data_IF_406985483591
#
_entry.id   IF_406985483591
#
_cell.length_a   1.000
_cell.length_b   1.000
_cell.length_c   1.000
_cell.angle_alpha   90.00
_cell.angle_beta   90.00
_cell.angle_gamma   90.00
#
_symmetry.space_group_name_H-M   'P 1'
#
loop_
_entity.id
_entity.type
_entity.pdbx_description
1 polymer ?
#
# COMPACT_ATOMS: atom_id res chain seq x y z
N UNK A 1 -23.81 21.01 35.65
CA UNK A 1 -24.61 20.33 35.11
C UNK A 1 -25.20 20.57 33.28
N UNK A 2 -25.34 21.49 33.11
CA UNK A 2 -25.44 21.74 31.80
C UNK A 2 -24.58 21.70 30.49
N UNK A 3 -23.10 21.90 30.87
CA UNK A 3 -21.88 21.90 30.13
C UNK A 3 -21.37 20.47 29.91
N UNK A 4 -21.80 19.38 31.23
CA UNK A 4 -21.45 18.16 30.94
C UNK A 4 -22.25 17.20 29.86
N UNK A 5 -23.72 17.69 30.27
CA UNK A 5 -24.88 16.82 29.40
C UNK A 5 -24.62 17.14 27.95
N UNK A 6 -24.07 19.15 27.06
CA UNK A 6 -23.64 19.07 26.13
C UNK A 6 -22.73 18.53 25.88
N UNK A 7 -21.40 18.04 26.11
CA UNK A 7 -20.21 17.63 26.37
C UNK A 7 -20.33 15.80 25.65
N UNK A 8 -21.54 15.36 26.93
CA UNK A 8 -21.61 13.96 26.86
C UNK A 8 -22.55 13.73 25.32
N UNK A 9 -23.67 14.28 25.04
CA UNK A 9 -24.39 14.52 24.14
C UNK A 9 -23.55 14.68 22.42
N UNK A 10 -22.59 15.63 22.78
CA UNK A 10 -21.87 15.81 21.40
C UNK A 10 -21.02 14.47 21.24
N UNK A 11 -20.31 14.00 22.66
CA UNK A 11 -19.52 12.67 22.13
C UNK A 11 -20.13 11.57 21.61
N UNK A 12 -21.37 11.55 21.80
CA UNK A 12 -22.44 10.37 21.54
C UNK A 12 -22.17 10.35 19.98
N UNK A 13 -22.87 11.79 19.60
CA UNK A 13 -23.37 12.21 18.23
C UNK A 13 -22.30 11.99 17.38
N UNK A 14 -20.66 12.34 17.56
CA UNK A 14 -19.34 12.00 17.27
C UNK A 14 -19.10 10.57 17.04
N UNK A 15 -19.65 9.96 18.36
CA UNK A 15 -19.31 8.63 18.27
C UNK A 15 -20.63 7.63 16.95
N UNK A 16 -21.11 8.02 16.72
CA UNK A 16 -22.06 7.67 15.82
C UNK A 16 -22.14 8.22 14.70
N UNK A 17 -21.79 9.00 14.28
CA UNK A 17 -21.16 9.38 12.93
C UNK A 17 -19.98 8.64 12.45
N UNK A 18 -18.83 8.18 13.67
CA UNK A 18 -17.71 7.61 13.17
C UNK A 18 -18.55 6.08 13.07
N UNK A 19 -19.35 5.67 13.89
CA UNK A 19 -19.61 4.42 13.51
C UNK A 19 -20.26 4.51 12.14
N UNK A 20 -21.40 5.26 11.49
CA UNK A 20 -21.86 5.09 10.50
C UNK A 20 -20.90 4.89 8.98
N UNK A 21 -20.19 6.23 8.97
CA UNK A 21 -19.07 6.49 8.40
C UNK A 21 -17.59 5.42 8.25
N UNK A 22 -17.70 4.46 9.22
CA UNK A 22 -16.54 2.74 9.10
C UNK A 22 -17.93 2.23 8.21
N UNK A 23 -18.95 1.87 8.64
CA UNK A 23 -19.70 0.90 7.97
C UNK A 23 -19.84 1.26 6.59
N UNK A 24 -19.73 2.58 6.03
CA UNK A 24 -20.12 3.12 4.40
C UNK A 24 -18.74 2.88 4.04
N UNK A 25 -17.40 3.27 4.81
CA UNK A 25 -15.81 3.32 4.61
C UNK A 25 -15.98 1.76 3.38
N UNK A 26 -16.16 0.88 4.71
CA UNK A 26 -16.17 -0.60 4.68
C UNK A 26 -17.12 -1.26 3.53
N UNK A 27 -18.25 -0.66 3.40
CA UNK A 27 -18.72 -1.30 2.12
C UNK A 27 -18.00 -1.07 1.14
N UNK A 28 -17.68 0.17 1.08
CA UNK A 28 -17.04 0.49 -0.75
C UNK A 28 -15.49 -0.32 -0.47
N UNK A 29 -14.80 -0.72 0.71
CA UNK A 29 -13.61 -1.27 0.24
C UNK A 29 -14.27 -2.89 0.04
N UNK A 30 -15.30 -3.46 0.34
CA UNK A 30 -15.45 -4.58 -0.20
C UNK A 30 -16.02 -4.51 -1.08
N UNK A 31 -16.86 -3.83 -1.94
CA UNK A 31 -17.29 -3.49 -3.44
C UNK A 31 -15.86 -3.56 -3.84
N UNK A 32 -14.77 -2.39 -3.52
CA UNK A 32 -13.33 -2.39 -4.63
C UNK A 32 -12.58 -3.64 -4.91
N UNK A 33 -12.51 -4.35 -3.56
CA UNK A 33 -12.18 -5.64 -3.37
C UNK A 33 -12.95 -6.95 -4.01
N UNK A 34 -14.30 -6.53 -4.29
CA UNK A 34 -15.15 -7.45 -5.11
C UNK A 34 -14.88 -7.55 -6.60
N UNK A 35 -14.66 -5.99 -6.93
CA UNK A 35 -14.10 -5.42 -8.34
C UNK A 35 -12.82 -6.04 -9.09
N UNK A 36 -11.79 -6.11 -7.96
CA UNK A 36 -10.51 -6.74 -8.16
C UNK A 36 -10.96 -8.67 -8.63
N UNK A 37 -11.68 -8.73 -7.22
CA UNK A 37 -11.84 -10.31 -7.40
C UNK A 37 -12.17 -11.29 -9.00
N UNK A 38 -13.04 -10.63 -9.05
CA UNK A 38 -14.25 -10.49 -10.15
C UNK A 38 -13.01 -10.43 -11.74
N UNK A 39 -12.10 -9.09 -11.80
CA UNK A 39 -11.62 -9.63 -13.12
C UNK A 39 -10.28 -10.59 -12.98
N UNK A 40 -10.06 -11.24 -11.94
CA UNK A 40 -9.60 -12.39 -11.50
C UNK A 40 -9.75 -13.48 -12.60
N UNK A 41 -11.50 -13.73 -12.65
CA UNK A 41 -12.00 -14.69 -13.28
C UNK A 41 -12.54 -14.35 -14.53
N UNK A 42 -12.11 -13.13 -15.12
CA UNK A 42 -12.09 -12.84 -16.74
C UNK A 42 -11.03 -12.87 -16.60
N UNK A 43 -10.14 -12.88 -16.13
CA UNK A 43 -8.61 -12.26 -16.96
C UNK A 43 -7.94 -14.24 -16.83
N UNK A 44 -8.50 -15.54 -15.59
CA UNK A 44 -8.09 -16.78 -15.85
C UNK A 44 -8.90 -17.54 -16.84
N UNK A 45 -10.14 -16.86 -17.66
CA UNK A 45 -10.84 -17.45 -18.28
C UNK A 45 -10.46 -17.15 -20.00
N UNK A 46 -9.02 -16.06 -20.30
CA UNK A 46 -8.53 -15.53 -21.39
C UNK A 46 -7.32 -16.00 -21.08
N UNK A 47 -6.62 -16.92 -21.09
CA UNK A 47 -5.85 -18.04 -21.20
C UNK A 47 -4.88 -17.56 -22.68
N UNK A 48 -5.11 -16.50 -23.52
CA UNK A 48 -5.07 -16.42 -24.77
C UNK A 48 -4.68 -14.65 -24.80
N UNK A 49 -4.51 -13.62 -24.04
CA UNK A 49 -3.76 -12.19 -24.27
C UNK A 49 -2.42 -12.26 -23.63
N UNK A 50 -1.17 -12.88 -24.21
CA UNK A 50 0.16 -12.36 -24.75
C UNK A 50 -0.01 -10.64 -24.25
N UNK A 51 1.25 -10.62 -23.11
CA UNK A 51 1.79 -9.52 -22.39
C UNK A 51 2.68 -9.87 -23.39
N UNK A 52 2.82 -9.21 -24.68
CA UNK A 52 4.22 -9.50 -25.42
C UNK A 52 4.03 -7.71 -26.07
N UNK A 53 4.85 -6.84 -24.80
CA UNK A 53 4.44 -5.45 -24.36
C UNK A 53 5.34 -4.13 -25.92
N UNK A 54 5.48 -5.12 -27.46
CA UNK A 54 6.21 -5.06 -28.50
C UNK A 54 4.78 -4.94 -29.54
N UNK A 55 3.70 -4.10 -29.65
CA UNK A 55 3.16 -3.91 -30.50
C UNK A 55 2.48 -2.68 -29.82
N UNK A 56 2.12 -1.82 -31.03
CA UNK A 56 0.83 -0.79 -31.49
C UNK A 56 -0.07 -0.19 -30.23
N UNK A 57 -0.54 0.43 -30.19
CA UNK A 57 -1.93 0.83 -29.06
C UNK A 57 -2.93 0.30 -30.00
N UNK A 58 -3.47 -0.58 -29.63
CA UNK A 58 -4.95 -1.07 -29.71
C UNK A 58 -5.81 -0.56 -28.85
N UNK A 59 -6.83 0.78 -29.19
CA UNK A 59 -7.62 1.45 -28.71
C UNK A 59 -8.47 0.19 -28.19
N UNK A 60 -8.46 -0.26 -26.90
CA UNK A 60 -9.43 -1.11 -25.98
C UNK A 60 -9.89 -0.02 -25.30
N UNK A 61 -11.06 0.86 -25.58
CA UNK A 61 -11.66 1.48 -25.03
C UNK A 61 -12.72 0.30 -23.17
N UNK A 62 -12.05 -0.59 -23.23
CA UNK A 62 -12.11 -0.97 -22.17
C UNK A 62 -11.94 -0.32 -20.79
N UNK A 63 -12.95 0.08 -19.80
CA UNK A 63 -12.07 0.50 -18.55
C UNK A 63 -11.17 -0.61 -17.41
N UNK A 64 -9.75 -0.15 -17.18
CA UNK A 64 -9.03 -0.83 -16.85
C UNK A 64 -9.66 -1.22 -15.04
N UNK A 65 -10.32 -2.20 -14.72
CA UNK A 65 -10.61 -2.28 -13.80
C UNK A 65 -9.67 -2.05 -12.44
N UNK A 66 -8.38 -2.07 -12.54
CA UNK A 66 -7.77 -1.90 -11.67
C UNK A 66 -7.13 -0.43 -11.48
N UNK A 67 -7.37 0.26 -12.74
CA UNK A 67 -7.47 2.19 -12.30
C UNK A 67 -8.36 2.32 -11.52
N UNK A 68 -9.67 1.45 -11.38
CA UNK A 68 -10.87 1.93 -11.04
C UNK A 68 -10.42 1.51 -9.53
N UNK A 69 -10.11 0.59 -9.42
CA UNK A 69 -10.03 0.41 -7.77
C UNK A 69 -8.63 0.94 -7.63
N UNK A 70 -7.59 1.48 -8.16
CA UNK A 70 -6.97 2.79 -7.20
C UNK A 70 -7.27 3.66 -7.11
N UNK A 71 -8.50 4.13 -8.41
CA UNK A 71 -9.19 5.61 -8.33
C UNK A 71 -10.10 5.22 -6.99
N UNK A 72 -10.85 4.10 -6.83
CA UNK A 72 -11.64 4.08 -5.80
C UNK A 72 -10.96 4.09 -4.24
N UNK A 73 -9.70 3.61 -4.03
CA UNK A 73 -8.80 3.62 -3.00
C UNK A 73 -8.15 4.94 -2.95
N UNK A 74 -7.92 5.91 -3.66
CA UNK A 74 -7.56 7.08 -3.77
C UNK A 74 -8.16 7.88 -3.45
N UNK A 75 -9.48 8.04 -3.53
CA UNK A 75 -10.46 8.61 -2.86
C UNK A 75 -11.22 8.34 -1.75
N UNK A 76 -10.72 6.73 -1.34
CA UNK A 76 -11.42 6.42 -0.25
C UNK A 76 -10.09 6.29 1.19
N UNK A 77 -8.94 6.34 0.88
CA UNK A 77 -7.50 6.64 1.39
C UNK A 77 -7.61 8.36 2.54
N UNK A 78 -8.01 9.15 2.09
CA UNK A 78 -8.02 10.12 2.86
C UNK A 78 -9.21 10.30 3.08
N UNK A 79 -10.23 9.61 3.81
CA UNK A 79 -11.31 9.43 3.82
C UNK A 79 -11.23 8.38 5.32
N UNK A 80 -9.98 7.53 5.72
CA UNK A 80 -9.90 6.93 6.19
C UNK A 80 -8.68 7.54 7.42
N UNK A 81 -9.43 7.97 8.22
CA UNK A 81 -8.50 8.89 9.14
C UNK A 81 -7.72 7.28 10.29
N UNK A 82 -6.21 7.66 11.08
CA UNK A 82 -6.18 6.99 12.01
C UNK A 82 -6.54 6.51 13.34
N UNK A 83 -7.69 7.44 13.41
CA UNK A 83 -9.05 7.20 14.39
C UNK A 83 -9.81 5.91 13.86
N UNK A 84 -9.77 5.83 12.85
CA UNK A 84 -11.07 5.26 11.87
C UNK A 84 -10.34 3.20 11.92
N UNK A 85 -8.74 3.54 11.54
CA UNK A 85 -8.01 2.61 11.61
C UNK A 85 -8.08 1.60 13.00
N UNK A 86 -8.53 2.19 14.14
CA UNK A 86 -8.84 1.78 15.58
C UNK A 86 -10.15 -0.01 15.54
N UNK A 87 -10.95 0.42 14.51
CA UNK A 87 -11.53 -0.42 14.15
C UNK A 87 -11.14 -1.51 13.26
N UNK A 88 -11.15 -2.60 13.79
CA UNK A 88 -9.99 -3.99 13.12
C UNK A 88 -10.51 -4.61 11.62
N UNK A 89 -11.76 -4.69 11.50
CA UNK A 89 -12.54 -4.68 10.19
C UNK A 89 -12.00 -4.04 9.28
N UNK A 90 -12.47 -2.66 9.75
CA UNK A 90 -12.19 -1.54 8.92
C UNK A 90 -10.57 -1.34 8.04
N UNK A 91 -9.70 -1.62 9.42
CA UNK A 91 -8.35 -1.82 9.00
C UNK A 91 -7.46 -3.10 8.59
N UNK A 92 -8.15 -4.39 8.67
CA UNK A 92 -8.05 -5.80 7.83
C UNK A 92 -8.38 -4.91 6.44
N UNK A 93 -9.61 -4.79 6.12
CA UNK A 93 -10.46 -5.10 4.70
C UNK A 93 -9.35 -3.93 3.86
N UNK A 94 -9.08 -2.16 4.49
CA UNK A 94 -8.55 -1.66 4.10
C UNK A 94 -6.78 -1.89 3.45
N UNK A 95 -6.26 -3.04 4.55
CA UNK A 95 -4.18 -3.26 4.58
C UNK A 95 -4.82 -4.88 3.64
N UNK A 96 -5.82 -5.32 3.22
CA UNK A 96 -6.17 -6.25 2.82
C UNK A 96 -6.27 -5.72 0.87
N UNK A 97 -6.54 -4.53 0.76
CA UNK A 97 -7.09 -4.19 -0.41
C UNK A 97 -5.42 -3.73 -0.88
N UNK A 98 -5.37 -2.73 -0.20
CA UNK A 98 -4.20 -2.10 -0.53
C UNK A 98 -3.13 -3.12 -0.69
N UNK A 99 -2.77 -3.94 -0.26
CA UNK A 99 -1.45 -4.97 -0.16
C UNK A 99 -1.87 -6.16 -1.59
N UNK A 100 -2.91 -5.88 -1.53
CA UNK A 100 -3.58 -6.99 -2.89
C UNK A 100 -2.90 -6.11 -4.09
N UNK A 101 -3.34 -4.55 -4.43
CA UNK A 101 -3.06 -4.32 -5.37
C UNK A 101 -1.56 -3.44 -5.49
N UNK A 102 -1.00 -3.08 -4.07
CA UNK A 102 0.05 -3.06 -4.60
C UNK A 102 1.16 -4.71 -5.00
N UNK A 103 0.83 -5.86 -4.59
CA UNK A 103 1.50 -7.00 -4.87
C UNK A 103 1.41 -7.34 -6.33
N UNK A 104 -0.27 -7.05 -6.91
CA UNK A 104 -0.57 -7.70 -7.84
C UNK A 104 -0.31 -6.78 -8.80
N UNK A 105 -0.36 -5.57 -8.91
CA UNK A 105 -0.84 -4.24 -9.79
C UNK A 105 0.42 -2.76 -9.21
N UNK A 106 1.78 -3.44 -8.94
CA UNK A 106 2.59 -2.33 -8.29
C UNK A 106 2.77 -1.14 -9.77
N UNK A 107 2.65 -1.51 -10.84
CA UNK A 107 2.58 -0.24 -11.68
C UNK A 107 1.89 0.94 -11.63
N UNK A 108 0.42 0.33 -11.56
CA UNK A 108 -0.43 1.46 -11.27
C UNK A 108 0.07 2.91 -9.84
N UNK A 109 1.27 2.23 -9.19
CA UNK A 109 1.57 3.46 -8.09
C UNK A 109 2.62 4.30 -8.82
N UNK A 110 3.07 3.99 -10.04
CA UNK A 110 3.45 5.16 -10.99
C UNK A 110 2.73 6.14 -11.77
N UNK A 111 1.72 5.69 -11.02
CA UNK A 111 0.45 6.82 -12.33
C UNK A 111 0.08 7.75 -11.05
N UNK A 112 0.39 7.67 -10.06
CA UNK A 112 -0.06 8.29 -8.29
C UNK A 112 0.57 9.86 -8.42
N UNK A 113 -0.41 10.32 -8.17
CA UNK A 113 0.53 12.16 -7.69
C UNK A 113 1.34 11.79 -6.57
N UNK A 114 2.51 12.49 -6.20
CA UNK A 114 3.24 12.61 -5.15
C UNK A 114 2.67 12.31 -4.04
N UNK A 115 1.82 13.14 -3.94
CA UNK A 115 0.65 13.16 -2.20
C UNK A 115 0.26 12.02 -2.53
N UNK A 116 -0.40 11.19 -3.12
CA UNK A 116 -1.21 10.30 -2.47
C UNK A 116 -0.10 8.98 -2.43
N UNK A 117 0.85 9.36 -3.44
CA UNK A 117 2.58 8.00 -2.90
C UNK A 117 2.64 7.85 -1.90
N UNK A 118 3.00 9.33 -1.01
CA UNK A 118 3.52 9.23 0.29
C UNK A 118 2.46 9.13 1.02
N UNK A 119 1.00 9.39 1.22
CA UNK A 119 -0.04 8.63 1.76
C UNK A 119 0.06 7.02 1.79
N UNK A 120 0.48 6.71 0.51
CA UNK A 120 0.21 5.34 0.68
C UNK A 120 1.66 4.43 1.57
N UNK A 121 2.80 5.48 1.66
CA UNK A 121 3.70 4.75 2.86
C UNK A 121 3.83 4.92 3.50
N UNK A 122 3.19 6.07 4.08
CA UNK A 122 3.06 6.42 5.58
C UNK A 122 1.60 5.17 6.22
N UNK A 123 0.58 5.01 5.22
CA UNK A 123 -0.16 3.90 5.74
C UNK A 123 0.98 2.59 5.75
N UNK A 124 1.19 2.13 5.13
CA UNK A 124 2.34 1.12 5.36
C UNK A 124 2.93 1.79 6.65
N UNK A 125 3.48 1.78 6.92
CA UNK A 125 4.73 2.73 8.16
C UNK A 125 3.80 2.32 8.93
N UNK A 126 2.34 2.91 9.22
CA UNK A 126 1.78 3.07 10.10
C UNK A 126 1.51 1.35 10.13
N UNK A 127 0.95 0.66 9.04
CA UNK A 127 0.72 -0.78 9.47
C UNK A 127 1.84 -1.52 10.09
N UNK A 128 2.62 -1.25 9.76
CA UNK A 128 3.89 -2.11 10.48
C UNK A 128 4.16 -1.83 11.96
N UNK A 129 3.52 -1.35 12.41
CA UNK A 129 3.24 -1.19 14.23
C UNK A 129 1.61 -1.60 14.16
N UNK A 130 1.05 -2.44 13.58
CA UNK A 130 -0.54 -3.16 14.14
C UNK A 130 0.18 -4.18 14.21
N UNK A 131 -1.33 -5.26 14.85
CA UNK A 131 -1.23 -6.67 14.72
C UNK A 131 -0.76 -7.45 13.56
N UNK A 132 -0.49 -8.74 13.82
CA UNK A 132 0.13 -9.32 13.33
C UNK A 132 -0.22 -9.85 11.60
N UNK A 133 -1.47 -9.74 11.38
CA UNK A 133 -2.43 -10.05 10.68
C UNK A 133 -2.06 -8.78 9.32
N UNK A 134 -1.93 -7.47 10.26
CA UNK A 134 -1.49 -6.45 8.74
C UNK A 134 -0.31 -6.18 8.70
N UNK A 135 0.06 -6.59 9.70
CA UNK A 135 1.91 -6.49 9.36
C UNK A 135 2.48 -7.67 7.94
N UNK A 136 1.70 -8.57 8.20
CA UNK A 136 2.04 -9.63 7.20
C UNK A 136 1.21 -8.93 5.57
N UNK A 137 0.06 -8.33 5.87
CA UNK A 137 0.20 -7.95 4.66
C UNK A 137 0.86 -6.47 4.08
N UNK A 138 1.47 -5.86 5.06
CA UNK A 138 2.27 -4.62 4.29
C UNK A 138 3.70 -5.37 4.32
N UNK A 139 4.47 -6.24 4.65
CA UNK A 139 4.97 -6.51 4.78
C UNK A 139 5.01 -7.79 3.17
N UNK A 140 3.72 -8.27 2.56
CA UNK A 140 3.66 -8.31 1.17
C UNK A 140 3.52 -7.40 0.35
N UNK A 141 2.67 -6.49 0.44
CA UNK A 141 2.74 -4.80 -0.21
C UNK A 141 4.47 -4.61 -0.26
N UNK A 142 5.31 -4.05 0.40
CA UNK A 142 6.63 -4.03 0.86
C UNK A 142 7.18 -4.67 -0.32
N UNK A 143 6.88 -6.29 -0.15
CA UNK A 143 8.01 -6.80 -1.05
C UNK A 143 7.55 -6.82 -2.97
N UNK A 144 5.85 -6.74 -3.24
CA UNK A 144 5.51 -6.30 -4.09
C UNK A 144 6.23 -5.00 -5.29
N UNK A 145 6.06 -3.99 -4.38
CA UNK A 145 6.80 -2.82 -4.31
C UNK A 145 8.57 -2.97 -4.74
N UNK A 146 9.35 -3.48 -3.73
CA UNK A 146 10.77 -3.60 -3.64
C UNK A 146 10.83 -4.21 -5.23
N UNK A 147 10.23 -5.34 -5.25
CA UNK A 147 10.27 -6.33 -6.29
C UNK A 147 9.98 -5.70 -8.24
N UNK A 148 8.88 -4.86 -7.88
CA UNK A 148 8.60 -4.54 -9.11
C UNK A 148 9.72 -3.43 -9.60
N UNK A 149 10.03 -2.56 -8.41
CA UNK A 149 11.38 -1.80 -8.91
C UNK A 149 12.49 -2.12 -9.46
N UNK A 150 13.11 -3.19 -8.32
CA UNK A 150 14.51 -4.18 -8.78
C UNK A 150 14.35 -4.18 -10.11
N UNK A 151 13.08 -5.17 -11.06
CA UNK A 151 12.59 -6.11 -11.75
C UNK A 151 12.49 -4.92 -13.01
N UNK A 152 11.84 -3.44 -12.99
CA UNK A 152 12.50 -2.21 -13.66
C UNK A 152 13.37 -1.88 -13.82
N UNK A 153 14.46 -1.55 -12.87
CA UNK A 153 15.65 -1.27 -12.71
C UNK A 153 16.65 -1.82 -13.39
N UNK A 154 16.59 -3.80 -13.40
CA UNK A 154 17.27 -4.24 -13.86
C UNK A 154 16.64 -4.32 -15.70
N UNK A 155 15.96 -4.20 -15.91
CA UNK A 155 15.24 -3.97 -17.71
C UNK A 155 15.93 -2.69 -18.15
N UNK A 156 16.14 -1.81 -17.03
CA UNK A 156 16.97 -0.19 -17.41
C UNK A 156 15.89 0.63 -17.50
N UNK A 157 14.75 0.17 -16.76
CA UNK A 157 14.00 1.35 -16.39
C UNK A 157 13.63 2.05 -15.50
N UNK A 158 13.00 3.22 -15.17
CA UNK A 158 12.88 3.83 -14.12
C UNK A 158 12.55 3.45 -12.87
N UNK A 159 11.56 2.51 -12.72
CA UNK A 159 11.04 1.85 -11.48
C UNK A 159 10.21 2.50 -11.45
N UNK A 160 9.65 2.63 -9.76
CA UNK A 160 8.88 3.22 -8.72
C UNK A 160 9.52 5.23 -8.94
N UNK A 161 10.17 5.59 -9.76
CA UNK A 161 10.49 6.70 -10.10
C UNK A 161 11.31 7.57 -9.18
N UNK A 162 11.45 9.02 -9.00
CA UNK A 162 12.43 9.61 -8.70
C UNK A 162 12.12 9.27 -6.59
N UNK A 163 11.50 8.72 -6.17
CA UNK A 163 11.44 9.23 -4.79
C UNK A 163 11.23 7.46 -4.32
N UNK A 164 11.86 6.21 -5.04
CA UNK A 164 12.46 5.08 -5.09
C UNK A 164 13.90 4.51 -3.74
N UNK A 165 14.90 5.59 -4.94
CA UNK A 165 16.60 5.63 -4.42
C UNK A 165 16.31 7.08 -3.57
N UNK A 166 17.24 6.92 -2.43
CA UNK A 166 17.72 8.45 -2.29
C UNK A 166 18.07 9.44 -3.40
N UNK A 167 18.00 10.56 -3.30
CA UNK A 167 18.74 11.59 -4.12
C UNK A 167 19.28 13.04 -3.39
N UNK A 168 19.92 13.44 -4.08
CA UNK A 168 20.54 15.22 -3.84
C UNK A 168 19.61 15.79 -3.99
N UNK A 169 18.92 17.04 -3.19
CA UNK A 169 18.15 17.79 -4.36
C UNK A 169 18.89 19.19 -4.54
N UNK A 170 18.32 19.92 -5.06
CA UNK A 170 18.83 21.19 -5.70
C UNK A 170 19.90 21.87 -4.74
N UNK A 171 19.76 22.19 -3.54
CA UNK A 171 20.26 22.29 -2.55
C UNK A 171 21.32 21.28 -1.62
N UNK A 172 21.85 20.36 -2.17
CA UNK A 172 22.89 19.36 -1.89
C UNK A 172 22.19 18.30 -0.73
N UNK A 173 21.14 18.63 -0.10
CA UNK A 173 20.85 18.14 0.81
C UNK A 173 20.22 16.59 0.25
N UNK A 174 20.97 15.35 0.67
CA UNK A 174 20.37 14.00 0.62
C UNK A 174 19.04 14.00 1.43
N UNK A 175 18.00 13.26 0.42
CA UNK A 175 16.94 12.98 0.96
C UNK A 175 17.01 11.34 0.66
N UNK A 176 16.12 10.98 1.78
CA UNK A 176 16.56 9.12 1.92
C UNK A 176 15.25 8.65 0.67
N UNK A 177 15.24 7.44 -0.05
CA UNK A 177 14.60 7.03 -0.67
C UNK A 177 13.55 5.63 0.33
N UNK A 178 12.33 5.74 -0.57
CA UNK A 178 11.52 4.89 0.44
C UNK A 178 11.92 3.68 0.48
N UNK A 179 12.31 3.18 -0.34
CA UNK A 179 12.76 1.49 -0.36
C UNK A 179 14.19 1.36 0.73
N UNK A 180 15.18 3.15 0.83
CA UNK A 180 15.67 2.72 2.20
C UNK A 180 15.26 2.62 3.61
N UNK A 181 14.10 3.36 3.45
CA UNK A 181 12.96 3.81 4.89
C UNK A 181 12.73 2.40 5.27
N UNK A 182 12.30 1.59 4.07
CA UNK A 182 11.46 0.10 4.46
C UNK A 182 12.55 -0.49 4.91
N UNK A 183 14.06 -0.40 4.18
CA UNK A 183 15.20 -1.70 4.41
C UNK A 183 15.52 -1.31 5.89
N UNK A 184 14.99 0.24 6.36
CA UNK A 184 15.67 0.28 7.72
C UNK A 184 14.91 -0.32 8.66
N UNK A 185 13.26 0.03 8.24
CA UNK A 185 11.76 0.10 9.07
C UNK A 185 12.11 -1.60 9.51
N UNK A 186 12.26 -2.83 8.19
CA UNK A 186 12.34 -3.46 8.28
C UNK A 186 13.61 -4.47 9.07
N UNK A 187 14.41 -3.65 8.93
CA UNK A 187 15.79 -4.32 9.61
C UNK A 187 15.91 -4.23 11.35
N UNK A 188 15.42 -2.92 11.50
CA UNK A 188 14.62 -2.32 13.02
C UNK A 188 13.35 -3.26 13.90
N UNK A 189 12.94 -4.00 12.78
CA UNK A 189 11.60 -4.80 13.03
C UNK A 189 12.18 -6.26 13.41
N UNK A 190 12.98 -6.74 12.39
CA UNK A 190 13.52 -8.06 12.75
C UNK A 190 14.51 -8.24 13.22
N UNK A 191 15.09 -7.09 14.04
CA UNK A 191 16.30 -7.36 14.78
C UNK A 191 16.31 -6.86 16.51
N UNK A 192 15.15 -6.34 16.43
CA UNK A 192 15.11 -5.60 18.20
C UNK A 192 13.66 -5.33 18.17
N UNK A 193 12.48 -5.81 17.76
CA UNK A 193 11.23 -6.11 18.07
C UNK A 193 10.86 -7.52 18.47
N UNK A 194 10.04 -7.13 19.29
CA UNK A 194 9.61 -8.98 19.86
C UNK A 194 8.11 -9.07 18.91
N UNK A 195 8.23 -9.95 17.83
CA UNK A 195 6.88 -10.39 16.73
C UNK A 195 6.97 -11.67 16.84
N UNK A 196 6.35 -12.12 15.91
CA UNK A 196 5.32 -13.41 15.51
C UNK A 196 6.46 -13.97 15.00
N UNK A 197 6.78 -15.32 15.07
CA UNK A 197 7.94 -16.10 14.25
C UNK A 197 7.35 -16.40 12.95
N UNK A 198 5.84 -16.79 12.67
CA UNK A 198 4.82 -16.80 11.07
C UNK A 198 5.59 -15.39 10.40
N UNK A 199 5.77 -14.47 11.00
CA UNK A 199 6.51 -12.85 10.39
C UNK A 199 7.54 -13.14 9.86
N UNK A 200 8.64 -14.09 10.32
CA UNK A 200 9.59 -14.34 9.46
C UNK A 200 9.89 -14.32 8.36
N UNK A 201 9.18 -15.65 7.39
CA UNK A 201 8.93 -15.68 6.11
C UNK A 201 8.80 -14.76 5.67
N UNK A 202 7.62 -13.97 5.98
CA UNK A 202 7.02 -12.73 4.89
C UNK A 202 8.06 -11.50 5.24
N UNK A 203 8.51 -11.30 6.16
CA UNK A 203 9.74 -10.16 6.67
C UNK A 203 10.86 -10.81 5.77
N UNK A 204 11.80 -11.97 5.66
CA UNK A 204 12.51 -12.54 5.13
C UNK A 204 12.03 -12.29 3.55
N UNK A 205 11.09 -12.71 2.94
CA UNK A 205 10.81 -11.96 1.51
C UNK A 205 10.56 -10.81 0.70
N UNK A 206 10.29 -9.89 2.04
CA UNK A 206 10.29 -8.73 1.82
C UNK A 206 11.72 -7.71 1.65
N UNK A 207 12.37 -8.60 2.54
CA UNK A 207 13.87 -7.76 2.87
C UNK A 207 14.70 -8.09 1.82
N UNK A 208 14.80 -9.28 0.68
CA UNK A 208 15.41 -9.67 -0.18
C UNK A 208 15.42 -8.61 -1.51
N UNK A 209 14.07 -8.43 -1.69
CA UNK A 209 14.55 -7.37 -2.47
C UNK A 209 14.31 -5.87 -2.18
N UNK A 210 14.54 -5.54 -0.85
CA UNK A 210 14.54 -4.35 -0.72
C UNK A 210 16.16 -4.32 -0.56
N UNK A 211 16.96 -5.18 -0.14
CA UNK A 211 18.76 -5.22 0.08
C UNK A 211 19.22 -5.26 -1.63
N UNK A 212 18.48 -5.69 -2.44
CA UNK A 212 19.08 -5.77 -4.01
C UNK A 212 18.88 -4.42 -4.41
N UNK A 213 17.78 -4.21 -3.63
CA UNK A 213 17.66 -2.55 -4.21
C UNK A 213 18.66 -1.32 -3.95
N UNK A 214 18.95 -1.68 -2.61
CA UNK A 214 19.99 -0.48 -1.31
C UNK A 214 21.11 -1.20 -1.26
N UNK A 215 21.89 -2.07 -2.04
CA UNK A 215 22.99 -2.62 -1.26
C UNK A 215 24.21 -2.12 -0.90
N UNK A 216 23.84 -1.12 -1.29
CA UNK A 216 24.83 0.30 -0.31
C UNK A 216 24.59 0.75 0.73
N UNK A 217 23.50 1.05 0.63
CA UNK A 217 23.22 1.57 2.32
C UNK A 217 23.82 0.05 2.91
N UNK A 218 22.52 -1.35 2.61
CA UNK A 218 22.84 -2.21 3.68
C UNK A 218 24.59 -2.58 4.14
N UNK A 219 25.09 -2.44 3.06
CA UNK A 219 26.82 -2.66 3.01
C UNK A 219 27.46 -1.59 4.03
N UNK A 220 26.67 -0.68 4.07
CA UNK A 220 27.34 0.28 4.82
C UNK A 220 27.53 0.60 6.53
#
# INVERSE_FOLDING_TARGET
MCLQISLSISSSLRSEADTERYKDLRAVLQLLASLCSKDLVLSANLDLIIVDFSSEPIEAQGTNICQVVYMGLHIVTPLISLDLLKYPKLCHDYFSLLSHMLEVYPEMITQLNGEAFVHIIKTLDFGLSQDAEVVDLCLRAIKGLASFHYKQKSAGEVGLGLHASGYKDQTGNFQEGILSQFLRSLLQFLLFQDYSTDLVGSAADALLPLILCEQTLYQA
#
